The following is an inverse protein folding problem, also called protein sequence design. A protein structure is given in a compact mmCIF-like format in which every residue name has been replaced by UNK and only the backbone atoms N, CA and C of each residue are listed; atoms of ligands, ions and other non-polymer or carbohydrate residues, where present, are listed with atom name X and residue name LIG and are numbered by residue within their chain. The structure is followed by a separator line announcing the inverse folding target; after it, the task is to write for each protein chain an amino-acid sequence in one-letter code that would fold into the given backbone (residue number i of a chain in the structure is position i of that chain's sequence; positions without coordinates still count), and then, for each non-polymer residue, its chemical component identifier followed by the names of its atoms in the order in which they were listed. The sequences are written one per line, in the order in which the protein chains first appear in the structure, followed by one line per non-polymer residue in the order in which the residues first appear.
data_IF_787732607711
#
_entry.id   IF_787732607711
#
_cell.length_a   1.000
_cell.length_b   1.000
_cell.length_c   1.000
_cell.angle_alpha   90.00
_cell.angle_beta   90.00
_cell.angle_gamma   90.00
#
_symmetry.space_group_name_H-M   'P 1'
#
loop_
_entity.id
_entity.type
_entity.pdbx_description
1 polymer ?
#
# COMPACT_ATOMS: atom_id res chain seq x y z
N UNK A 1 20.05 -18.96 -82.78
CA UNK A 1 19.42 -19.29 -81.57
C UNK A 1 19.49 -18.72 -80.58
N UNK A 2 18.78 -17.75 -80.12
CA UNK A 2 18.96 -16.98 -78.67
C UNK A 2 18.52 -17.76 -77.61
N UNK A 3 18.80 -18.26 -76.27
CA UNK A 3 18.08 -18.40 -74.69
C UNK A 3 17.77 -17.50 -74.36
N UNK A 4 16.25 -17.11 -74.04
CA UNK A 4 15.68 -15.89 -73.29
C UNK A 4 15.96 -16.53 -71.53
N UNK A 5 16.40 -16.29 -70.50
CA UNK A 5 16.65 -16.46 -69.47
C UNK A 5 15.64 -15.80 -68.08
N UNK A 6 14.44 -16.31 -68.28
CA UNK A 6 13.46 -15.91 -67.30
C UNK A 6 13.72 -15.83 -65.61
N UNK A 7 13.87 -14.60 -65.29
CA UNK A 7 13.97 -14.32 -63.84
C UNK A 7 12.96 -14.12 -63.34
N UNK A 8 12.72 -15.26 -62.21
CA UNK A 8 11.16 -14.93 -61.56
C UNK A 8 11.68 -14.61 -59.79
N UNK A 9 11.44 -12.96 -59.96
CA UNK A 9 10.92 -12.24 -58.60
C UNK A 9 10.47 -13.12 -57.43
N UNK A 10 10.89 -13.68 -56.05
CA UNK A 10 9.81 -13.89 -55.20
C UNK A 10 9.99 -12.60 -54.40
N UNK A 11 9.21 -12.40 -54.71
CA UNK A 11 8.57 -11.54 -53.63
C UNK A 11 7.81 -12.24 -52.12
N UNK A 12 9.04 -12.21 -51.40
CA UNK A 12 8.46 -12.35 -50.12
C UNK A 12 8.17 -11.23 -49.04
N UNK A 13 6.57 -11.28 -48.98
CA UNK A 13 5.74 -10.42 -47.85
C UNK A 13 6.15 -10.87 -46.69
N UNK A 14 6.66 -10.46 -45.86
CA UNK A 14 7.12 -10.60 -44.52
C UNK A 14 6.19 -9.66 -43.86
N UNK A 15 4.79 -10.08 -43.39
CA UNK A 15 3.71 -9.51 -42.54
C UNK A 15 4.47 -8.79 -41.07
N UNK A 16 4.83 -7.76 -41.15
CA UNK A 16 5.41 -6.80 -39.68
C UNK A 16 4.18 -7.31 -39.16
N UNK A 17 3.91 -7.96 -38.55
CA UNK A 17 3.35 -8.00 -37.27
C UNK A 17 3.44 -6.70 -36.20
N UNK A 18 2.69 -6.20 -36.08
CA UNK A 18 3.05 -4.88 -35.20
C UNK A 18 1.72 -5.29 -34.01
N UNK A 19 3.05 -5.84 -32.86
CA UNK A 19 2.50 -6.16 -31.91
C UNK A 19 1.82 -4.59 -31.09
N UNK A 20 0.90 -3.96 -31.34
CA UNK A 20 0.38 -2.90 -30.50
C UNK A 20 1.11 -3.16 -29.07
N UNK A 21 2.13 -2.24 -28.22
CA UNK A 21 2.05 -2.79 -26.67
C UNK A 21 1.11 -2.13 -25.92
N UNK A 22 0.41 -2.55 -25.59
CA UNK A 22 -0.81 -2.40 -25.39
C UNK A 22 -0.25 -1.02 -24.40
N UNK A 23 -1.01 -0.02 -23.57
CA UNK A 23 -0.54 1.30 -22.83
C UNK A 23 -1.05 0.73 -21.67
N UNK A 24 -0.48 0.87 -20.34
CA UNK A 24 -1.17 0.64 -19.25
C UNK A 24 -2.21 1.67 -19.04
N UNK A 25 -2.28 2.55 -19.38
CA UNK A 25 -3.53 3.66 -19.41
C UNK A 25 -5.03 3.00 -19.74
N UNK A 26 -4.94 1.76 -21.00
CA UNK A 26 -5.93 1.32 -21.44
C UNK A 26 -6.66 0.16 -21.04
N UNK A 27 -5.56 -0.62 -19.85
CA UNK A 27 -6.21 -1.55 -19.14
C UNK A 27 -7.05 -0.69 -18.05
N UNK A 28 -7.02 -1.84 -17.19
CA UNK A 28 -8.18 -1.71 -16.03
C UNK A 28 -7.27 -1.54 -14.60
N UNK A 29 -7.59 -0.93 -13.42
CA UNK A 29 -6.76 -0.82 -12.10
C UNK A 29 -6.36 -2.26 -11.87
N UNK A 30 -7.02 -3.22 -11.77
CA UNK A 30 -7.43 -4.70 -11.70
C UNK A 30 -5.88 -5.59 -12.66
N UNK A 31 -5.80 -4.85 -14.09
CA UNK A 31 -4.72 -5.25 -14.70
C UNK A 31 -3.46 -5.00 -14.90
N UNK A 32 -3.45 -4.24 -13.53
CA UNK A 32 -1.78 -3.84 -13.76
C UNK A 32 -1.50 -4.52 -12.52
N UNK A 33 0.14 -4.68 -12.28
CA UNK A 33 0.89 -4.75 -11.07
C UNK A 33 1.56 -3.44 -10.73
N UNK A 34 1.67 -3.11 -9.32
CA UNK A 34 2.78 -1.74 -8.57
C UNK A 34 3.27 -2.11 -7.67
N UNK A 35 4.61 -1.80 -7.56
CA UNK A 35 5.26 -2.02 -5.77
C UNK A 35 4.70 -0.46 -5.17
N UNK A 36 4.73 -0.75 -3.97
CA UNK A 36 4.75 0.13 -3.16
C UNK A 36 5.49 -0.29 -1.81
N UNK A 37 5.86 0.46 -1.00
CA UNK A 37 6.11 0.78 0.62
C UNK A 37 5.42 0.37 1.75
N UNK A 38 5.54 -0.78 2.42
CA UNK A 38 4.90 -1.27 3.84
C UNK A 38 5.57 -0.14 4.51
N UNK A 39 4.37 0.49 5.48
CA UNK A 39 4.55 1.58 6.33
C UNK A 39 5.29 2.89 6.06
N UNK A 40 5.05 3.43 5.01
CA UNK A 40 5.01 4.22 4.21
C UNK A 40 5.75 5.40 4.69
N UNK A 41 4.85 5.75 5.78
CA UNK A 41 5.77 7.10 6.63
C UNK A 41 6.98 6.87 7.68
N UNK A 42 7.38 5.42 7.83
CA UNK A 42 8.61 5.18 9.00
C UNK A 42 9.64 5.36 8.96
N UNK A 43 10.37 6.12 9.47
CA UNK A 43 11.65 6.57 9.88
C UNK A 43 12.28 5.11 10.68
N UNK A 44 13.37 5.56 10.64
CA UNK A 44 14.65 4.13 11.53
C UNK A 44 14.41 4.76 12.80
N UNK A 45 14.61 3.96 13.73
CA UNK A 45 14.79 3.81 15.04
C UNK A 45 15.78 4.90 15.50
N UNK A 46 15.73 5.76 16.54
CA UNK A 46 16.93 6.48 16.71
C UNK A 46 17.59 5.79 17.32
N UNK A 47 19.44 5.84 16.92
CA UNK A 47 20.35 4.90 17.53
C UNK A 47 20.12 4.94 19.35
N UNK A 48 20.00 5.51 19.81
CA UNK A 48 20.15 5.37 21.49
C UNK A 48 19.22 4.87 21.77
N UNK A 49 17.86 4.75 20.71
CA UNK A 49 16.53 3.82 21.11
C UNK A 49 16.76 2.29 20.55
N UNK A 50 17.30 2.64 20.15
CA UNK A 50 17.68 1.17 19.43
C UNK A 50 18.56 0.36 20.42
N UNK A 51 19.29 0.98 20.83
CA UNK A 51 20.90 0.16 21.41
C UNK A 51 20.59 0.08 22.96
N UNK A 52 19.47 1.29 23.54
CA UNK A 52 18.39 0.27 24.59
C UNK A 52 17.73 -0.52 24.41
N UNK A 53 16.81 -0.80 23.40
CA UNK A 53 16.27 -1.35 23.72
C UNK A 53 16.81 -2.99 23.15
N UNK A 54 17.83 -2.83 22.00
CA UNK A 54 18.83 -3.89 21.52
C UNK A 54 19.26 -4.86 23.03
N UNK A 55 19.66 -4.29 24.00
CA UNK A 55 20.57 -4.93 25.26
C UNK A 55 19.15 -5.74 26.18
N UNK A 56 18.06 -5.69 25.69
CA UNK A 56 16.93 -5.90 26.23
C UNK A 56 16.10 -7.43 24.98
N UNK A 57 16.08 -7.24 24.22
CA UNK A 57 15.41 -7.95 22.89
C UNK A 57 16.11 -9.35 23.06
N UNK A 58 15.48 -10.13 23.76
CA UNK A 58 15.93 -11.52 24.00
C UNK A 58 15.12 -12.34 22.36
N UNK A 59 14.13 -11.83 21.96
CA UNK A 59 13.47 -12.35 20.96
C UNK A 59 14.55 -12.10 19.76
N UNK A 60 15.12 -10.86 19.43
CA UNK A 60 15.42 -10.41 18.18
C UNK A 60 14.20 -9.77 17.21
N UNK A 61 13.72 -9.34 18.15
CA UNK A 61 12.50 -8.34 17.66
C UNK A 61 12.86 -7.21 16.57
N UNK A 62 13.64 -6.52 17.38
CA UNK A 62 14.36 -5.13 17.14
C UNK A 62 15.21 -5.24 15.52
N UNK A 63 15.66 -5.93 15.22
CA UNK A 63 16.01 -6.26 13.68
C UNK A 63 14.84 -6.22 12.80
N UNK A 64 14.13 -7.12 12.94
CA UNK A 64 13.01 -7.23 11.79
C UNK A 64 12.03 -5.86 11.69
N UNK A 65 12.00 -4.72 12.48
CA UNK A 65 11.67 -3.94 12.34
C UNK A 65 12.55 -2.58 12.19
N UNK A 66 13.87 -2.83 11.98
CA UNK A 66 14.81 -1.74 11.75
C UNK A 66 14.80 -1.80 10.25
N UNK A 67 13.71 -0.66 9.73
CA UNK A 67 13.75 -0.03 8.24
C UNK A 67 13.73 1.22 8.14
N UNK A 68 13.56 1.88 7.19
CA UNK A 68 13.35 3.26 7.24
C UNK A 68 12.60 3.94 5.07
N UNK A 69 11.94 4.81 5.83
CA UNK A 69 11.79 5.59 3.86
C UNK A 69 12.09 6.74 3.82
N UNK A 70 12.34 7.01 2.69
CA UNK A 70 12.15 8.09 2.24
C UNK A 70 10.51 8.88 2.33
N UNK A 71 10.60 10.30 2.55
CA UNK A 71 9.67 10.81 2.50
C UNK A 71 8.66 10.87 1.55
N UNK A 72 7.29 10.30 1.80
CA UNK A 72 5.93 9.94 0.41
C UNK A 72 5.87 10.68 -0.48
N UNK A 73 6.31 11.87 -0.78
CA UNK A 73 6.10 12.45 -2.18
C UNK A 73 7.72 12.01 -2.41
N UNK A 74 8.84 11.76 -2.30
CA UNK A 74 10.01 11.27 -3.01
C UNK A 74 9.59 9.85 -3.23
N UNK A 75 8.60 9.23 -2.76
CA UNK A 75 8.26 7.92 -3.13
C UNK A 75 7.45 7.75 -4.25
N UNK A 76 6.14 8.38 -4.17
CA UNK A 76 5.59 8.76 -5.45
C UNK A 76 6.37 8.74 -6.38
N UNK A 77 7.44 9.98 -6.01
CA UNK A 77 8.12 10.33 -7.43
C UNK A 77 8.83 9.58 -8.04
N UNK A 78 9.69 8.60 -7.50
CA UNK A 78 10.05 6.97 -7.58
C UNK A 78 9.44 6.55 -8.55
N UNK A 79 7.86 6.52 -8.75
CA UNK A 79 6.98 5.53 -9.13
C UNK A 79 6.16 4.82 -8.66
N UNK A 80 6.63 4.36 -7.40
CA UNK A 80 5.54 3.70 -6.24
C UNK A 80 4.52 4.30 -6.34
N UNK A 81 3.00 3.30 -6.62
CA UNK A 81 1.91 3.50 -6.23
C UNK A 81 1.27 2.63 -5.33
N UNK A 82 1.63 2.23 -4.48
CA UNK A 82 0.52 2.24 -3.22
C UNK A 82 1.63 2.54 -1.97
N UNK A 83 1.19 2.43 -1.14
CA UNK A 83 1.51 3.26 0.21
C UNK A 83 1.05 2.10 1.05
N UNK A 84 1.24 2.19 2.54
CA UNK A 84 0.81 1.56 3.77
C UNK A 84 1.10 2.88 5.18
N UNK A 85 -0.03 3.26 5.29
CA UNK A 85 -0.46 4.00 6.56
C UNK A 85 -0.74 3.49 7.42
N UNK A 86 -0.24 3.18 9.36
CA UNK A 86 -0.79 3.00 10.06
C UNK A 86 -1.36 4.36 11.35
N UNK A 87 -2.80 4.07 11.73
CA UNK A 87 -3.49 5.33 11.99
C UNK A 87 -3.77 4.93 13.78
N UNK A 88 -3.57 5.49 14.16
CA UNK A 88 -3.94 5.51 15.77
C UNK A 88 -5.07 6.88 16.00
N UNK A 89 -6.08 6.33 16.63
CA UNK A 89 -6.81 7.13 17.15
C UNK A 89 -6.72 7.65 18.21
N UNK A 90 -7.04 8.98 18.52
CA UNK A 90 -6.72 10.07 19.78
C UNK A 90 -7.30 11.25 19.10
N UNK A 91 -8.83 10.72 20.12
CA UNK A 91 -10.02 11.69 19.87
C UNK A 91 -10.19 12.79 20.63
N UNK A 92 -9.20 12.55 21.89
CA UNK A 92 -8.98 13.87 22.84
C UNK A 92 -7.64 14.69 22.54
N UNK A 93 -6.69 14.04 21.59
CA UNK A 93 -5.48 14.37 21.70
C UNK A 93 -4.57 14.27 23.29
N UNK A 94 -3.06 14.08 22.60
CA UNK A 94 -1.92 13.71 23.85
C UNK A 94 -1.77 12.69 23.98
N UNK A 95 -2.73 11.49 23.97
CA UNK A 95 -2.30 10.08 24.37
C UNK A 95 -1.24 9.81 23.90
N UNK A 96 -0.40 9.99 22.42
CA UNK A 96 1.00 10.09 21.56
C UNK A 96 1.69 10.57 22.01
N UNK A 97 1.27 11.94 22.64
CA UNK A 97 2.50 12.89 22.80
C UNK A 97 3.73 12.64 23.45
N UNK A 98 3.97 12.12 24.21
CA UNK A 98 5.37 11.32 25.07
C UNK A 98 5.48 9.97 25.06
N UNK A 99 6.40 9.60 24.05
CA UNK A 99 6.72 8.11 24.13
C UNK A 99 7.38 7.98 24.93
N UNK A 100 7.16 6.69 25.85
CA UNK A 100 7.45 6.30 27.07
C UNK A 100 8.91 5.98 27.05
N UNK A 101 9.30 5.30 26.17
CA UNK A 101 10.70 5.54 25.85
C UNK A 101 11.70 6.77 26.31
N UNK A 102 11.71 7.82 25.92
CA UNK A 102 11.75 8.89 26.48
C UNK A 102 12.56 9.30 28.05
N UNK A 103 11.44 8.87 28.52
CA UNK A 103 11.99 8.83 30.01
C UNK A 103 13.25 7.76 30.56
N UNK A 104 13.51 6.84 30.18
CA UNK A 104 15.04 6.38 29.66
C UNK A 104 15.82 6.34 29.07
N UNK A 105 15.67 6.99 27.99
CA UNK A 105 16.41 7.07 26.51
C UNK A 105 16.99 8.84 26.27
N UNK A 106 17.56 9.34 26.43
CA UNK A 106 18.19 11.15 25.94
C UNK A 106 18.39 10.81 24.61
N UNK A 107 17.36 11.23 23.69
CA UNK A 107 17.60 11.65 22.57
C UNK A 107 18.35 12.91 22.06
N UNK A 108 18.91 12.38 20.84
CA UNK A 108 19.83 13.69 20.63
C UNK A 108 18.43 14.62 19.66
N UNK A 109 17.55 14.12 18.86
CA UNK A 109 16.58 14.92 18.51
C UNK A 109 15.49 15.03 19.24
N UNK A 110 14.65 15.97 19.17
CA UNK A 110 13.18 15.88 19.83
C UNK A 110 12.15 15.39 19.36
N UNK A 111 11.04 14.38 19.59
CA UNK A 111 9.79 14.43 19.24
C UNK A 111 9.08 15.06 19.44
N UNK A 112 8.15 14.77 18.13
CA UNK A 112 7.19 16.01 18.07
C UNK A 112 7.43 17.58 18.52
N UNK A 113 8.42 18.58 17.64
CA UNK A 113 8.29 19.94 18.58
C UNK A 113 7.50 20.62 18.11
N UNK A 114 6.06 20.67 16.86
CA UNK A 114 5.38 21.36 16.85
C UNK A 114 4.33 21.25 17.69
N UNK A 115 4.26 20.22 18.74
CA UNK A 115 3.03 19.93 19.56
C UNK A 115 1.84 19.04 18.46
N UNK A 116 2.30 18.74 17.58
CA UNK A 116 0.90 18.06 16.86
C UNK A 116 0.08 16.78 17.24
N UNK A 117 1.30 15.88 17.91
CA UNK A 117 0.35 14.57 18.72
C UNK A 117 -0.56 14.96 19.65
N UNK A 118 -0.25 16.09 20.48
CA UNK A 118 -1.14 17.24 21.22
C UNK A 118 -2.28 17.32 20.84
N UNK A 119 -3.11 17.97 20.18
CA UNK A 119 -4.21 17.57 19.03
C UNK A 119 -4.92 16.47 18.64
N UNK A 120 -6.29 16.83 18.53
CA UNK A 120 -7.45 15.45 18.55
C UNK A 120 -7.22 15.12 17.22
N UNK A 121 -7.54 13.84 16.62
CA UNK A 121 -7.35 13.06 15.80
C UNK A 121 -6.53 12.24 15.31
N UNK A 122 -6.43 11.63 14.13
CA UNK A 122 -5.69 10.29 13.39
C UNK A 122 -4.19 10.51 13.79
N UNK A 123 -3.31 9.53 14.56
CA UNK A 123 -1.84 9.87 14.69
C UNK A 123 -1.24 8.73 13.82
N UNK A 124 -0.11 8.65 13.20
CA UNK A 124 0.80 7.84 12.56
C UNK A 124 2.23 7.14 13.42
N UNK A 125 1.78 6.51 13.84
CA UNK A 125 3.10 6.09 14.34
C UNK A 125 3.11 4.29 14.21
N UNK A 126 4.15 3.94 14.21
CA UNK A 126 4.23 2.22 13.75
C UNK A 126 3.98 1.50 15.02
N UNK A 127 5.09 1.56 16.09
CA UNK A 127 4.57 1.03 17.38
C UNK A 127 5.02 2.13 18.96
N UNK A 128 3.93 1.94 19.20
CA UNK A 128 3.73 3.51 20.41
C UNK A 128 4.62 2.93 21.50
N UNK A 129 5.28 4.04 21.64
CA UNK A 129 6.08 3.86 23.02
C UNK A 129 7.76 3.97 22.44
N UNK A 130 8.15 2.91 21.02
CA UNK A 130 9.18 2.31 20.82
C UNK A 130 9.45 2.36 19.24
N UNK A 131 9.10 2.49 18.30
CA UNK A 131 9.03 2.93 17.28
C UNK A 131 8.09 3.71 16.82
N UNK A 132 8.17 5.29 17.24
CA UNK A 132 7.55 6.48 17.12
C UNK A 132 8.10 7.14 15.64
N UNK A 133 9.17 7.10 15.69
CA UNK A 133 9.68 7.94 14.52
C UNK A 133 8.67 7.90 13.08
N UNK A 134 8.70 8.91 12.72
CA UNK A 134 7.54 9.12 11.58
C UNK A 134 8.24 10.43 10.73
N UNK A 135 7.65 10.58 9.28
CA UNK A 135 7.42 11.97 8.68
C UNK A 135 6.16 12.40 8.96
N UNK A 136 5.43 11.82 9.46
CA UNK A 136 4.03 13.08 9.75
C UNK A 136 3.28 12.09 11.03
N UNK A 137 3.11 13.61 12.10
CA UNK A 137 2.55 13.28 13.25
C UNK A 137 1.09 12.81 13.16
N UNK A 138 0.80 13.38 12.24
CA UNK A 138 -0.78 13.34 11.67
C UNK A 138 -1.46 12.79 10.68
N UNK A 139 -2.25 12.14 10.92
CA UNK A 139 -3.36 11.05 8.86
C UNK A 139 -3.90 12.87 8.61
N UNK A 140 -3.86 13.78 9.27
CA UNK A 140 -4.25 15.09 8.33
C UNK A 140 -2.69 16.35 7.70
N UNK A 141 -1.75 16.06 8.49
CA UNK A 141 -0.66 16.31 7.51
C UNK A 141 -0.33 15.35 6.30
N UNK A 142 -0.25 14.34 6.45
CA UNK A 142 0.01 13.43 5.79
C UNK A 142 -0.76 13.63 4.25
N UNK A 143 -2.28 13.66 4.53
CA UNK A 143 -3.63 13.85 3.67
C UNK A 143 -3.59 15.31 2.94
N UNK A 144 -2.93 15.95 3.21
CA UNK A 144 -2.85 17.56 3.22
C UNK A 144 -1.23 17.47 2.09
N UNK A 145 -0.56 16.87 1.96
CA UNK A 145 0.84 16.63 1.35
C UNK A 145 0.71 15.33 0.14
N UNK A 146 -0.19 14.29 0.19
CA UNK A 146 -0.52 14.02 -0.45
C UNK A 146 -1.50 14.19 -1.32
N UNK A 147 -2.40 15.16 -1.13
CA UNK A 147 -3.01 16.26 -1.92
C UNK A 147 -2.03 17.14 -2.51
N UNK A 148 -1.49 17.57 -2.14
CA UNK A 148 -0.69 18.68 -2.91
C UNK A 148 0.53 18.22 -3.71
N UNK A 149 1.00 17.06 -3.49
CA UNK A 149 1.64 16.30 -4.51
C UNK A 149 0.72 15.70 -6.04
N UNK A 150 -0.62 15.52 -5.64
CA UNK A 150 -1.29 14.97 -6.81
C UNK A 150 -1.89 16.04 -7.05
N UNK A 151 -1.97 17.57 -7.03
CA UNK A 151 -2.44 18.05 -7.32
C UNK A 151 -1.06 19.10 -8.27
N UNK A 152 0.19 18.98 -8.04
CA UNK A 152 1.19 19.45 -9.23
C UNK A 152 1.34 17.87 -9.87
N UNK A 153 0.58 16.70 -9.38
CA UNK A 153 0.90 15.25 -10.83
C UNK A 153 -0.43 14.92 -11.43
N UNK A 154 -1.07 16.22 -11.52
CA UNK A 154 -2.89 16.00 -12.33
C UNK A 154 -2.76 14.20 -12.65
N UNK A 155 -1.87 13.86 -13.60
CA UNK A 155 -1.85 13.02 -14.57
C UNK A 155 -1.05 11.55 -14.26
N UNK A 156 -0.59 11.46 -12.82
CA UNK A 156 -0.42 10.29 -11.63
C UNK A 156 -1.05 8.67 -11.95
N UNK A 157 -0.82 7.88 -12.27
CA UNK A 157 -1.43 6.71 -12.05
C UNK A 157 -1.79 6.43 -10.98
N UNK A 158 -3.12 5.56 -10.53
CA UNK A 158 -3.86 5.92 -9.14
C UNK A 158 -2.86 5.02 -8.31
N UNK A 159 -3.27 5.60 -6.85
CA UNK A 159 -1.98 5.11 -5.89
C UNK A 159 -3.01 4.41 -5.37
N UNK A 160 -2.83 3.27 -5.03
CA UNK A 160 -3.37 2.62 -3.51
C UNK A 160 -3.06 2.65 -2.27
N UNK A 161 -3.41 3.10 -1.06
CA UNK A 161 -3.26 3.19 0.06
C UNK A 161 -3.97 2.45 1.24
N UNK A 162 -2.76 1.43 1.66
CA UNK A 162 -3.49 0.55 2.60
C UNK A 162 -3.60 1.10 4.21
N UNK A 163 -4.76 1.40 4.96
CA UNK A 163 -4.73 1.97 6.35
C UNK A 163 -4.86 0.92 7.52
N UNK A 164 -4.26 0.74 8.25
CA UNK A 164 -3.83 -0.23 9.07
C UNK A 164 -4.53 0.60 10.24
N UNK A 165 -5.89 -0.08 11.09
CA UNK A 165 -5.99 0.70 12.42
C UNK A 165 -5.43 0.49 13.23
N UNK A 166 -4.72 1.05 14.14
CA UNK A 166 -3.63 0.25 15.01
C UNK A 166 -4.56 0.74 16.71
N UNK A 167 -5.53 -0.27 16.75
CA UNK A 167 -6.12 -0.45 18.58
C UNK A 167 -5.37 -1.48 19.27
N UNK A 168 -4.67 -2.29 18.64
CA UNK A 168 -4.53 -3.53 19.23
C UNK A 168 -4.13 -3.53 21.17
N UNK A 169 -3.28 -4.40 21.87
CA UNK A 169 -2.84 -4.48 23.11
C UNK A 169 -1.92 -3.65 23.66
N UNK A 170 -1.58 -2.95 24.45
CA UNK A 170 -0.32 -2.02 24.69
C UNK A 170 0.94 -3.18 24.66
N UNK A 171 1.64 -2.43 24.43
CA UNK A 171 2.86 -3.06 24.58
C UNK A 171 3.68 -3.18 26.00
N UNK A 172 4.84 -3.54 26.48
CA UNK A 172 5.69 -3.56 27.68
C UNK A 172 5.63 -2.13 28.07
N UNK A 173 5.55 -0.99 27.16
CA UNK A 173 5.44 0.12 28.07
C UNK A 173 4.07 0.85 28.61
N UNK A 174 3.47 0.70 28.29
CA UNK A 174 2.10 0.39 28.02
C UNK A 174 0.89 1.47 27.91
N UNK A 175 1.52 2.07 26.74
CA UNK A 175 0.38 2.61 26.63
C UNK A 175 -0.64 2.51 25.54
N UNK A 176 -1.84 2.60 26.08
CA UNK A 176 -2.80 1.73 25.41
C UNK A 176 -3.58 2.41 24.48
N UNK A 177 -3.52 1.86 23.14
CA UNK A 177 -4.13 2.61 21.67
C UNK A 177 -6.02 2.73 22.28
N UNK A 178 -6.23 3.84 21.75
CA UNK A 178 -7.64 3.92 22.04
C UNK A 178 -8.48 3.29 20.70
N UNK A 179 -9.54 2.21 21.31
CA UNK A 179 -10.18 1.39 20.13
C UNK A 179 -11.25 1.73 19.19
N UNK A 180 -11.28 1.71 18.32
CA UNK A 180 -11.90 1.94 17.31
C UNK A 180 -13.67 1.75 17.11
N UNK A 181 -13.84 2.68 17.14
CA UNK A 181 -15.89 2.68 17.47
C UNK A 181 -16.15 2.98 15.79
N UNK A 182 -17.82 2.64 15.74
CA UNK A 182 -18.03 3.03 14.39
C UNK A 182 -17.76 4.60 13.99
N UNK A 183 -18.27 5.58 15.16
CA UNK A 183 -18.05 7.19 14.80
C UNK A 183 -16.21 7.67 14.76
N UNK A 184 -15.76 6.62 15.22
CA UNK A 184 -14.18 6.90 14.84
C UNK A 184 -13.91 6.62 13.35
N UNK A 185 -14.49 5.92 12.89
CA UNK A 185 -14.71 5.20 11.52
C UNK A 185 -15.04 6.19 10.46
N UNK A 186 -15.86 7.15 10.71
CA UNK A 186 -17.31 8.15 10.30
C UNK A 186 -16.43 9.57 10.15
N UNK A 187 -15.35 9.69 11.17
CA UNK A 187 -14.52 10.64 11.32
C UNK A 187 -13.40 10.60 10.41
N UNK A 188 -12.58 8.93 10.19
CA UNK A 188 -11.88 9.01 9.20
C UNK A 188 -12.14 8.98 7.49
N UNK A 189 -13.49 8.74 7.71
CA UNK A 189 -13.67 9.03 6.08
C UNK A 189 -14.14 10.26 5.88
N UNK A 190 -14.11 11.12 7.29
CA UNK A 190 -14.29 12.87 7.01
C UNK A 190 -12.97 13.46 6.50
N UNK A 191 -11.88 12.89 8.01
CA UNK A 191 -10.62 13.35 6.80
C UNK A 191 -10.63 13.24 5.65
N UNK A 192 -10.52 12.07 5.43
CA UNK A 192 -10.22 11.73 3.77
C UNK A 192 -10.45 12.92 2.70
N UNK A 193 -11.70 12.70 3.21
CA UNK A 193 -13.24 13.97 2.71
C UNK A 193 -12.94 15.11 2.24
N UNK A 194 -12.00 15.57 4.00
CA UNK A 194 -12.01 16.93 3.89
C UNK A 194 -10.27 17.42 3.35
N UNK A 195 -9.74 16.76 3.67
CA UNK A 195 -7.92 16.83 3.21
C UNK A 195 -7.64 16.41 1.81
N UNK A 196 -8.10 15.24 1.85
CA UNK A 196 -7.55 15.07 0.24
C UNK A 196 -8.43 15.47 -1.06
N UNK A 197 -9.98 15.42 -0.41
CA UNK A 197 -11.13 15.61 -1.34
C UNK A 197 -11.40 14.32 -1.74
N UNK A 198 -13.10 14.32 -1.97
CA UNK A 198 -13.89 13.12 -2.53
C UNK A 198 -13.37 13.32 -4.23
N UNK A 199 -13.67 13.60 -4.72
CA UNK A 199 -13.01 13.55 -6.38
C UNK A 199 -11.66 12.69 -6.89
N UNK A 200 -10.86 13.16 -5.10
CA UNK A 200 -9.54 12.54 -5.54
C UNK A 200 -9.48 11.03 -4.99
N UNK A 201 -10.85 10.57 -4.58
CA UNK A 201 -11.22 9.16 -3.93
C UNK A 201 -11.58 8.05 -4.40
N UNK A 202 -11.17 6.84 -5.23
CA UNK A 202 -11.84 5.98 -5.68
C UNK A 202 -12.98 5.26 -4.84
N UNK A 203 -13.98 5.52 -4.36
CA UNK A 203 -14.85 4.71 -3.71
C UNK A 203 -15.33 3.55 -3.75
N UNK A 204 -15.83 2.40 -3.09
CA UNK A 204 -16.89 1.32 -3.12
C UNK A 204 -17.29 1.46 -4.00
N UNK A 205 -18.39 2.83 -3.97
CA UNK A 205 -19.78 3.00 -4.40
C UNK A 205 -19.17 3.30 -5.69
N UNK A 206 -18.82 3.88 -6.51
CA UNK A 206 -17.69 4.02 -7.80
C UNK A 206 -17.90 2.72 -8.36
N UNK A 207 -17.63 1.95 -8.07
CA UNK A 207 -16.98 0.63 -8.23
C UNK A 207 -18.22 -0.26 -8.35
N UNK A 208 -18.97 -0.31 -7.23
CA UNK A 208 -20.64 -0.77 -7.32
C UNK A 208 -21.01 -0.40 -8.24
N UNK A 209 -20.94 0.67 -8.42
CA UNK A 209 -22.26 1.30 -9.22
C UNK A 209 -23.68 1.17 -9.14
N UNK A 210 -24.43 0.10 -10.53
CA UNK A 210 -25.57 -0.14 -10.41
C UNK A 210 -25.69 -1.67 -9.77
N UNK A 211 -24.82 -2.25 -9.67
CA UNK A 211 -24.59 -3.93 -9.18
C UNK A 211 -25.07 -3.87 -7.88
N UNK A 212 -25.80 -4.81 -7.64
CA UNK A 212 -26.89 -5.11 -6.08
C UNK A 212 -25.64 -5.20 -5.07
N UNK A 213 -24.13 -5.71 -4.94
CA UNK A 213 -23.40 -5.22 -3.76
C UNK A 213 -22.08 -5.18 -5.11
N UNK A 214 -20.78 -4.89 -4.17
CA UNK A 214 -19.52 -4.45 -4.24
C UNK A 214 -18.87 -6.18 -4.76
N UNK A 215 -18.87 -6.77 -4.19
CA UNK A 215 -18.77 -8.09 -4.58
C UNK A 215 -19.50 -8.70 -6.21
N UNK A 216 -20.39 -8.52 -6.39
CA UNK A 216 -20.98 -8.47 -8.06
C UNK A 216 -20.68 -7.61 -8.91
N UNK A 217 -20.04 -6.25 -8.65
CA UNK A 217 -19.48 -5.28 -9.82
C UNK A 217 -18.27 -6.00 -9.61
N UNK A 218 -17.55 -6.58 -9.17
CA UNK A 218 -15.94 -7.21 -9.06
C UNK A 218 -15.74 -8.50 -9.84
N UNK A 219 -16.79 -9.41 -9.76
CA UNK A 219 -16.73 -10.06 -10.51
C UNK A 219 -17.21 -10.11 -11.53
N UNK A 220 -18.05 -9.23 -11.79
CA UNK A 220 -18.13 -8.52 -13.51
C UNK A 220 -17.07 -7.62 -13.85
N UNK A 221 -16.06 -7.33 -13.51
CA UNK A 221 -14.59 -6.81 -13.32
C UNK A 221 -14.74 -5.33 -13.88
N UNK A 222 -15.66 -4.65 -13.15
CA UNK A 222 -16.48 -3.65 -12.59
C UNK A 222 -15.15 -1.98 -12.60
N UNK A 223 -13.96 -2.37 -12.62
CA UNK A 223 -13.04 -1.80 -12.55
C UNK A 223 -12.96 -0.47 -13.47
N UNK A 224 -12.62 0.71 -13.10
CA UNK A 224 -12.09 1.96 -14.32
C UNK A 224 -10.64 1.40 -14.81
N UNK A 225 -10.74 1.97 -15.81
CA UNK A 225 -9.12 2.12 -16.94
C UNK A 225 -8.17 2.88 -16.07
N UNK A 226 -7.09 2.63 -15.93
CA UNK A 226 -5.87 3.54 -15.36
C UNK A 226 -6.03 5.11 -15.95
N UNK A 227 -6.31 5.11 -16.87
CA UNK A 227 -6.86 6.67 -17.33
C UNK A 227 -7.77 7.38 -17.07
N UNK A 228 -9.00 7.19 -16.42
CA UNK A 228 -10.18 7.02 -15.93
C UNK A 228 -9.69 7.41 -14.76
N UNK A 229 -9.07 6.47 -13.79
CA UNK A 229 -8.58 6.82 -12.45
C UNK A 229 -7.37 7.74 -12.04
N UNK A 230 -6.66 8.30 -12.99
CA UNK A 230 -5.71 9.36 -13.33
C UNK A 230 -5.73 10.54 -11.73
N UNK A 231 -4.92 11.01 -11.45
CA UNK A 231 -4.97 11.55 -9.80
C UNK A 231 -5.76 11.62 -8.83
N UNK A 232 -6.37 9.71 -8.79
CA UNK A 232 -6.73 9.62 -8.02
C UNK A 232 -5.96 8.24 -7.11
N UNK A 233 -6.81 8.39 -5.78
CA UNK A 233 -6.33 7.41 -4.46
C UNK A 233 -7.38 6.49 -4.50
N UNK A 234 -6.93 5.02 -4.14
CA UNK A 234 -7.98 4.26 -3.84
C UNK A 234 -7.41 3.78 -2.23
N UNK A 235 -8.15 3.67 -1.10
CA UNK A 235 -7.92 3.49 0.39
C UNK A 235 -8.86 1.91 0.75
N UNK A 236 -7.75 0.98 1.52
CA UNK A 236 -8.29 -0.25 1.73
C UNK A 236 -7.83 -0.23 3.26
N UNK A 237 -8.52 -0.58 4.18
CA UNK A 237 -8.45 -1.18 5.36
C UNK A 237 -7.81 -2.32 5.40
N UNK A 238 -6.57 -2.06 6.41
CA UNK A 238 -5.88 -3.67 6.37
C UNK A 238 -6.26 -4.22 7.90
N UNK A 239 -7.38 -4.74 7.62
CA UNK A 239 -8.03 -5.14 9.03
C UNK A 239 -9.32 -6.55 8.53
N UNK A 240 -8.87 -7.47 9.35
CA UNK A 240 -10.11 -8.22 8.63
C UNK A 240 -10.73 -9.52 9.94
N UNK A 241 -10.64 -8.86 10.47
CA UNK A 241 -11.88 -8.90 11.76
C UNK A 241 -12.40 -7.87 12.22
N UNK A 242 -12.56 -7.61 13.78
CA UNK A 242 -13.72 -6.80 14.28
C UNK A 242 -13.81 -5.13 14.09
N UNK A 243 -12.80 -4.57 13.51
CA UNK A 243 -11.77 -3.36 13.00
C UNK A 243 -12.70 -2.85 11.39
N UNK A 244 -12.49 -4.56 10.69
CA UNK A 244 -13.33 -4.40 9.36
C UNK A 244 -15.01 -4.56 9.75
N UNK A 245 -15.24 -5.49 10.59
CA UNK A 245 -16.90 -5.48 10.70
C UNK A 245 -17.49 -4.30 11.41
N UNK A 246 -16.91 -3.11 12.21
CA UNK A 246 -16.81 -2.19 12.63
C UNK A 246 -17.39 -0.80 11.85
N UNK A 247 -16.20 -0.90 10.78
CA UNK A 247 -16.31 -0.19 9.53
C UNK A 247 -17.46 -0.62 8.50
N UNK A 248 -18.20 -1.82 8.27
CA UNK A 248 -18.88 -2.01 7.67
C UNK A 248 -20.44 -1.92 7.73
N UNK A 249 -20.30 -1.75 9.59
CA UNK A 249 -21.48 -1.96 10.15
C UNK A 249 -22.37 -0.75 9.45
N UNK A 250 -23.72 -1.10 9.42
CA UNK A 250 -24.67 -0.47 8.87
C UNK A 250 -24.47 0.41 7.06
N UNK A 251 -23.26 -0.27 6.43
CA UNK A 251 -23.32 -0.11 5.46
C UNK A 251 -23.10 -1.09 4.07
N UNK A 252 -24.86 -1.79 4.16
CA UNK A 252 -24.18 -2.98 3.47
C UNK A 252 -23.50 -2.71 1.95
N UNK A 253 -23.12 -3.66 1.62
CA UNK A 253 -21.66 -3.48 0.03
C UNK A 253 -20.89 -2.17 0.15
N UNK A 254 -20.63 -1.74 1.55
CA UNK A 254 -19.76 -0.53 2.17
C UNK A 254 -20.68 0.93 1.12
N UNK A 255 -21.59 1.11 1.15
CA UNK A 255 -22.19 2.17 0.51
C UNK A 255 -22.41 3.20 1.72
N UNK A 256 -21.97 4.17 0.74
CA UNK A 256 -21.53 5.64 1.24
C UNK A 256 -19.89 5.70 1.75
N UNK A 257 -19.25 4.58 1.82
CA UNK A 257 -17.89 4.69 2.55
C UNK A 257 -16.67 5.09 1.76
N UNK A 258 -15.78 5.61 2.37
CA UNK A 258 -14.37 6.05 1.64
C UNK A 258 -13.69 5.00 1.08
N UNK A 259 -13.83 4.18 1.89
CA UNK A 259 -12.57 2.98 2.16
C UNK A 259 -12.92 1.23 1.83
N UNK A 260 -12.33 0.47 1.29
CA UNK A 260 -12.58 -1.00 0.61
C UNK A 260 -11.92 -1.28 1.85
N UNK A 261 -12.32 -3.23 2.58
CA UNK A 261 -12.13 -3.45 3.12
C UNK A 261 -11.92 -4.93 3.12
N UNK A 262 -10.96 -5.56 3.73
CA UNK A 262 -10.59 -6.66 3.53
C UNK A 262 -11.23 -7.74 4.06
N UNK A 263 -12.32 -7.81 3.07
CA UNK A 263 -13.53 -8.98 3.66
C UNK A 263 -13.09 -10.31 2.56
N UNK A 264 -13.96 -10.99 2.73
CA UNK A 264 -13.45 -12.44 2.89
C UNK A 264 -14.05 -12.33 0.90
N UNK A 265 -13.40 -13.28 0.70
CA UNK A 265 -13.82 -13.60 -1.02
C UNK A 265 -15.83 -14.12 -0.81
N UNK A 266 -16.60 -13.92 -1.50
CA UNK A 266 -17.75 -13.82 -1.84
C UNK A 266 -18.93 -12.78 -0.92
N UNK A 267 -18.22 -12.08 0.26
CA UNK A 267 -18.86 -11.02 1.07
C UNK A 267 -19.56 -10.75 -0.07
N UNK A 268 -20.59 -9.43 0.12
CA UNK A 268 -21.40 -7.94 -0.40
C UNK A 268 -20.38 -7.42 -0.40
N UNK A 269 -19.25 -7.00 0.57
CA UNK A 269 -18.49 -5.66 0.70
C UNK A 269 -17.13 -6.50 0.08
N UNK A 270 -16.88 -7.61 -0.53
CA UNK A 270 -15.42 -7.90 -1.19
C UNK A 270 -14.91 -7.68 -2.41
N UNK A 271 -13.75 -6.87 -2.68
CA UNK A 271 -13.01 -6.10 -3.48
C UNK A 271 -11.65 -5.89 -3.68
N UNK A 272 -11.19 -5.68 -2.65
CA UNK A 272 -9.59 -5.67 -2.53
C UNK A 272 -9.40 -6.90 -1.04
N UNK A 273 -8.65 -7.71 -1.61
CA UNK A 273 -7.85 -8.50 -0.62
C UNK A 273 -6.22 -8.42 -0.12
N UNK A 274 -6.07 -9.05 1.21
CA UNK A 274 -4.76 -8.95 1.38
C UNK A 274 -4.22 -10.22 1.48
N UNK A 275 -3.42 -10.27 1.00
CA UNK A 275 -3.05 -12.38 0.88
C UNK A 275 -1.01 -11.78 1.32
N UNK A 276 -0.97 -12.10 2.61
CA UNK A 276 0.68 -11.44 2.34
C UNK A 276 1.85 -12.23 2.60
N UNK A 277 1.52 -13.82 1.90
CA UNK A 277 2.44 -15.34 1.67
C UNK A 277 1.99 -15.48 0.48
N UNK A 278 2.94 -14.98 -0.40
CA UNK A 278 2.39 -15.47 -1.74
C UNK A 278 3.38 -16.89 -2.31
N UNK A 279 4.58 -17.39 -1.56
CA UNK A 279 4.72 -18.42 -1.47
C UNK A 279 3.91 -19.43 -0.95
N UNK A 280 3.22 -19.10 -0.01
CA UNK A 280 2.14 -20.52 0.22
C UNK A 280 0.66 -20.13 -0.76
N UNK A 281 0.05 -18.97 -0.91
CA UNK A 281 -1.14 -18.25 -0.84
C UNK A 281 -0.65 -18.47 -3.37
N UNK A 282 0.24 -18.52 -3.80
CA UNK A 282 0.01 -18.50 -4.80
C UNK A 282 -0.62 -18.78 -6.15
N UNK A 283 -1.33 -20.39 -5.58
CA UNK A 283 -2.87 -20.40 -7.01
C UNK A 283 -4.14 -19.61 -6.02
N UNK A 284 -3.95 -19.47 -4.89
CA UNK A 284 -5.13 -19.13 -4.38
C UNK A 284 -5.21 -17.07 -4.70
N UNK A 285 -4.37 -16.65 -4.85
CA UNK A 285 -4.07 -15.17 -5.41
C UNK A 285 -4.57 -15.44 -6.71
N UNK A 286 -3.63 -16.10 -7.31
CA UNK A 286 -4.10 -16.52 -9.17
C UNK A 286 -5.62 -16.37 -9.59
N UNK A 287 -6.17 -17.35 -8.81
CA UNK A 287 -7.31 -17.46 -8.83
C UNK A 287 -7.94 -16.38 -8.72
N UNK A 288 -8.51 -15.65 -7.27
CA UNK A 288 -8.64 -14.55 -6.87
C UNK A 288 -8.96 -13.13 -8.03
N UNK A 289 -7.61 -12.91 -8.21
CA UNK A 289 -7.30 -11.83 -9.51
C UNK A 289 -7.86 -12.74 -10.54
N UNK A 290 -7.93 -13.48 -11.74
CA UNK A 290 -8.95 -14.12 -12.54
C UNK A 290 -10.31 -13.62 -12.44
N UNK A 291 -10.55 -13.77 -11.05
CA UNK A 291 -12.33 -13.53 -10.58
C UNK A 291 -12.45 -11.97 -10.69
N UNK A 292 -11.61 -11.45 -10.60
CA UNK A 292 -11.64 -9.71 -10.88
C UNK A 292 -11.35 -8.58 -9.79
N UNK A 293 -10.70 -9.46 -8.44
CA UNK A 293 -10.42 -8.93 -7.07
C UNK A 293 -8.82 -8.46 -7.43
N UNK A 294 -8.77 -7.31 -6.68
CA UNK A 294 -7.56 -6.64 -6.21
C UNK A 294 -6.63 -7.11 -5.22
N UNK A 295 -5.67 -7.84 -5.44
CA UNK A 295 -4.82 -8.68 -4.10
C UNK A 295 -3.56 -7.71 -4.18
N UNK A 296 -3.28 -7.51 -2.70
CA UNK A 296 -2.25 -7.04 -1.84
C UNK A 296 -1.61 -8.06 -1.73
N UNK A 297 0.09 -8.47 -2.04
CA UNK A 297 0.71 -9.22 -1.39
C UNK A 297 2.16 -8.37 -0.98
N UNK A 298 3.09 -9.29 -0.26
CA UNK A 298 4.50 -9.01 0.17
C UNK A 298 6.07 -9.36 -0.30
N UNK A 299 7.20 -8.41 -0.89
CA UNK A 299 8.10 -9.04 -1.75
C UNK A 299 8.76 -9.70 -0.22
N UNK A 300 8.86 -8.81 0.94
CA UNK A 300 9.51 -9.13 1.97
C UNK A 300 9.09 -8.88 3.01
N UNK A 301 9.71 -9.76 4.26
CA UNK A 301 8.76 -9.30 5.85
C UNK A 301 10.08 -9.36 6.60
N UNK A 302 9.93 -8.50 7.67
CA UNK A 302 10.82 -8.53 8.72
C UNK A 302 12.45 -8.54 8.48
N UNK A 303 12.73 -7.84 7.61
CA UNK A 303 14.06 -7.92 7.01
C UNK A 303 14.68 -8.96 6.78
N UNK A 304 14.70 -10.15 6.42
CA UNK A 304 14.88 -10.92 6.56
C UNK A 304 15.64 -11.29 5.43
N UNK A 305 14.63 -11.15 4.33
CA UNK A 305 14.64 -11.37 2.29
C UNK A 305 16.14 -10.18 2.10
N UNK A 306 15.63 -8.78 2.82
CA UNK A 306 17.05 -8.16 2.33
C UNK A 306 17.89 -8.28 2.99
N UNK A 307 18.40 -8.91 4.34
CA UNK A 307 19.31 -9.39 5.05
C UNK A 307 20.46 -10.58 4.04
N UNK A 308 19.39 -11.32 3.46
CA UNK A 308 20.10 -12.38 3.26
C UNK A 308 19.57 -11.98 1.35
N UNK A 309 19.69 -11.34 1.21
CA UNK A 309 19.56 -10.43 -0.99
C UNK A 309 18.80 -12.32 -0.88
N UNK A 310 17.67 -12.56 -0.71
CA UNK A 310 16.55 -13.73 -0.90
C UNK A 310 15.48 -12.80 -1.75
N UNK A 311 15.41 -13.16 -3.06
CA UNK A 311 14.37 -12.52 -3.74
C UNK A 311 13.22 -13.70 -4.36
N UNK A 312 13.12 -14.69 -3.50
CA UNK A 312 12.35 -15.77 -3.16
C UNK A 312 10.87 -15.30 -3.57
N UNK A 313 10.44 -14.86 -2.37
CA UNK A 313 9.20 -14.47 -2.26
C UNK A 313 8.78 -13.21 -3.20
N UNK A 314 9.93 -12.46 -3.40
CA UNK A 314 9.15 -11.23 -4.31
C UNK A 314 8.90 -12.29 -6.08
N UNK A 315 9.78 -12.85 -6.23
CA UNK A 315 9.48 -13.89 -7.63
C UNK A 315 7.85 -14.29 -7.44
N UNK A 316 7.71 -14.98 -6.23
CA UNK A 316 6.49 -16.20 -5.95
C UNK A 316 5.13 -14.30 -6.28
N UNK A 317 5.04 -13.02 -5.54
CA UNK A 317 4.24 -11.96 -5.77
C UNK A 317 4.24 -11.78 -7.18
N UNK A 318 5.15 -11.56 -7.79
CA UNK A 318 4.92 -11.33 -9.18
C UNK A 318 4.34 -12.40 -9.77
N UNK A 319 4.40 -14.08 -9.80
CA UNK A 319 4.30 -14.90 -10.44
C UNK A 319 2.80 -15.13 -10.02
N UNK A 320 2.06 -14.45 -8.76
CA UNK A 320 0.82 -14.60 -8.25
C UNK A 320 -0.34 -13.46 -9.03
N UNK A 321 0.66 -12.38 -9.81
CA UNK A 321 -0.37 -11.58 -10.57
C UNK A 321 -1.15 -11.02 -9.47
N UNK A 322 -0.74 -10.57 -7.90
CA UNK A 322 -1.47 -9.75 -7.08
C UNK A 322 -0.75 -8.33 -7.54
N UNK A 323 -1.99 -7.58 -7.72
CA UNK A 323 -1.75 -5.73 -8.37
C UNK A 323 -1.38 -5.19 -7.32
N UNK A 324 -1.27 -5.65 -6.39
CA UNK A 324 -0.24 -4.79 -5.33
C UNK A 324 0.54 -5.23 -4.44
N UNK A 325 2.09 -4.95 -4.52
CA UNK A 325 3.59 -5.49 -4.14
C UNK A 325 4.11 -5.02 -3.29
N UNK A 326 3.79 -4.89 -1.85
CA UNK A 326 4.25 -4.00 -1.08
C UNK A 326 5.90 -4.60 -0.65
N UNK A 327 6.73 -3.75 -0.16
CA UNK A 327 8.45 -4.02 0.54
C UNK A 327 8.75 -3.14 1.14
N UNK A 328 9.62 -3.38 2.10
CA UNK A 328 10.55 -2.54 2.68
C UNK A 328 11.48 -2.04 1.90
N UNK A 329 11.79 -2.31 0.98
CA UNK A 329 13.20 -1.72 0.58
C UNK A 329 13.33 -1.75 -1.23
N UNK A 330 11.95 -0.82 -1.80
CA UNK A 330 12.56 -0.50 -3.02
C UNK A 330 13.72 0.36 -3.11
N UNK A 331 13.90 0.68 -2.33
CA UNK A 331 15.79 1.17 -2.26
C UNK A 331 16.73 0.20 -1.51
N UNK A 332 18.21 0.37 -1.83
CA UNK A 332 18.77 -0.48 -0.86
C UNK A 332 18.81 0.05 0.67
N UNK A 333 18.90 -0.82 1.44
CA UNK A 333 19.12 -0.21 2.97
C UNK A 333 20.29 0.74 3.01
N UNK A 334 20.25 1.51 4.30
CA UNK A 334 21.37 2.39 4.55
C UNK A 334 21.53 1.87 6.27
N UNK A 335 20.93 1.00 6.68
CA UNK A 335 21.03 0.15 8.02
C UNK A 335 21.71 -0.45 8.31
N UNK A 336 21.73 -1.42 7.22
CA UNK A 336 22.70 -2.48 6.88
C UNK A 336 23.33 -2.93 5.50
N UNK A 337 24.66 -3.76 5.45
CA UNK A 337 24.63 -3.76 4.34
C UNK A 337 24.01 -4.99 3.50
N UNK A 338 22.98 -4.64 2.43
CA UNK A 338 22.05 -5.04 1.21
C UNK A 338 22.23 -4.44 -0.06
N UNK A 339 22.46 -5.03 -1.01
CA UNK A 339 21.97 -4.79 -2.35
C UNK A 339 20.34 -4.93 -2.62
N UNK A 340 19.72 -5.40 -2.06
CA UNK A 340 18.51 -5.54 -1.81
C UNK A 340 17.61 -4.54 -2.11
N UNK A 341 16.83 -4.76 -2.96
CA UNK A 341 15.88 -4.16 -3.66
C UNK A 341 14.80 -4.57 -4.82
N UNK A 342 13.34 -3.54 -4.50
CA UNK A 342 12.14 -4.31 -5.43
C UNK A 342 12.50 -3.33 -6.22
N UNK A 343 12.37 -4.29 -7.42
CA UNK A 343 11.61 -3.42 -8.56
C UNK A 343 11.33 -4.19 -9.36
N UNK A 344 10.37 -3.67 -10.83
CA UNK A 344 10.44 -4.32 -12.00
C UNK A 344 11.53 -3.99 -13.01
N UNK A 345 11.51 -4.91 -14.04
CA UNK A 345 12.78 -4.58 -15.00
C UNK A 345 12.46 -3.22 -15.12
N UNK A 346 13.74 -2.52 -15.53
CA UNK A 346 14.23 -1.24 -16.04
C UNK A 346 14.32 0.01 -15.45
N UNK A 347 14.06 -0.51 -13.56
CA UNK A 347 13.66 0.57 -12.78
C UNK A 347 12.29 0.66 -12.42
N UNK A 348 11.63 0.01 -13.17
CA UNK A 348 9.88 0.54 -12.68
C UNK A 348 9.34 -0.22 -11.98
N UNK A 349 8.04 0.83 -11.39
CA UNK A 349 7.50 -0.15 -10.16
C UNK A 349 6.10 -0.71 -10.79
N UNK A 350 5.57 -0.23 -11.68
CA UNK A 350 4.37 -0.69 -12.71
C UNK A 350 5.15 -1.24 -14.02
N UNK A 351 3.67 -2.11 -14.05
CA UNK A 351 3.69 -3.04 -15.32
C UNK A 351 2.13 -3.84 -15.20
N UNK A 352 2.13 -4.40 -16.61
CA UNK A 352 1.06 -4.66 -17.02
C UNK A 352 0.76 -6.47 -16.06
N UNK A 353 -0.22 -6.95 -15.75
CA UNK A 353 -0.25 -7.99 -14.75
C UNK A 353 -0.20 -9.56 -15.47
N UNK A 354 0.81 -9.66 -15.59
CA UNK A 354 1.30 -11.28 -16.50
C UNK A 354 -0.26 -12.18 -16.13
N UNK A 355 -1.18 -12.21 -15.12
CA UNK A 355 -1.89 -12.76 -15.19
C UNK A 355 -3.09 -13.15 -15.80
N UNK A 356 -3.14 -11.78 -16.01
CA UNK A 356 -4.42 -11.18 -16.86
C UNK A 356 -4.19 -10.43 -18.16
N UNK A 357 -2.99 -10.23 -18.69
CA UNK A 357 -2.51 -9.59 -20.14
C UNK A 357 -1.60 -10.44 -20.27
N UNK A 358 -2.23 -11.73 -21.33
CA UNK A 358 -1.51 -12.42 -22.60
C UNK A 358 -0.89 -12.05 -23.61
#
# INVERSE_FOLDING_TARGET
MKKAVFLALFLSSTSFCWSQSIKLDDLKINEIQVIGSHNSYKKAILPEVYSYLSERDSMKFLPRIQYEHIPIPEQLDLGLRNLEIDVYADSKGGKYAHPKILDLVKTTQPFDPEKKMSKPGFKMIHITDIDYQTWYYTLEDCLKDLKKWSDAHPDHDPVFITLEPKDGKANSFGTEPEHYTPPLFDDLDNELKKYLGKNKIITPDDIRGNYKSLNEAVLHKNWPKVKDAKGKFLFVLDNNSENRDLYAKNHPSLKGRMVFTNSDPGTPESAVLLLNEPQKDLSKIQDLVKQGYIIRTRADADTMEARSEDYSRFEKAKESGAQIITTDYYLPSKLFKSRYRIGFDKNSYERKNPVLTK
#
